data_IF_521712815437
#
_entry.id   IF_521712815437
#
_cell.length_a   1.000
_cell.length_b   1.000
_cell.length_c   1.000
_cell.angle_alpha   90.00
_cell.angle_beta   90.00
_cell.angle_gamma   90.00
#
_symmetry.space_group_name_H-M   'P 1'
#
loop_
_entity.id
_entity.type
_entity.pdbx_description
1 polymer ?
#
# COMPACT_ATOMS: atom_id res chain seq x y z
N UNK A 1 21.75 -48.71 -41.70
CA UNK A 1 21.67 -47.61 -41.13
C UNK A 1 21.89 -47.36 -39.66
N UNK A 2 22.79 -47.02 -39.54
CA UNK A 2 23.12 -46.95 -38.18
C UNK A 2 22.47 -46.30 -36.86
N UNK A 3 22.26 -46.90 -35.24
CA UNK A 3 22.66 -46.26 -34.37
C UNK A 3 22.56 -46.96 -33.38
N UNK A 4 23.59 -47.85 -32.92
CA UNK A 4 23.83 -48.59 -31.77
C UNK A 4 24.28 -47.00 -30.24
N UNK A 5 24.20 -47.70 -29.46
CA UNK A 5 24.06 -47.00 -28.06
C UNK A 5 25.24 -46.45 -27.57
N UNK A 6 25.65 -45.32 -27.04
CA UNK A 6 26.73 -45.29 -25.78
C UNK A 6 26.15 -43.99 -24.39
N UNK A 7 25.75 -44.65 -23.50
CA UNK A 7 25.41 -43.77 -22.36
C UNK A 7 27.30 -43.44 -22.25
N UNK A 8 27.00 -42.48 -21.71
CA UNK A 8 28.44 -41.61 -21.19
C UNK A 8 27.91 -40.71 -19.75
N UNK A 9 28.36 -41.33 -18.30
CA UNK A 9 28.38 -40.37 -17.35
C UNK A 9 29.78 -39.84 -17.96
N UNK A 10 29.19 -38.29 -17.98
CA UNK A 10 30.88 -37.31 -17.76
C UNK A 10 30.79 -36.51 -16.49
N UNK A 11 31.50 -37.22 -15.70
CA UNK A 11 31.98 -36.58 -14.16
C UNK A 11 32.39 -35.29 -14.71
N UNK A 12 32.03 -34.24 -14.13
CA UNK A 12 32.64 -32.20 -14.27
C UNK A 12 34.15 -32.55 -13.43
N UNK A 13 34.93 -32.99 -14.87
CA UNK A 13 36.43 -32.27 -14.37
C UNK A 13 36.66 -30.66 -14.41
N UNK A 14 36.81 -30.43 -13.15
CA UNK A 14 37.30 -28.82 -12.55
C UNK A 14 39.10 -28.88 -13.83
N UNK A 15 38.71 -28.04 -14.69
CA UNK A 15 40.35 -27.74 -14.67
C UNK A 15 41.18 -26.78 -14.09
N UNK A 16 42.46 -27.16 -13.35
CA UNK A 16 43.33 -27.27 -12.42
C UNK A 16 43.60 -25.56 -12.32
N UNK A 17 43.37 -24.87 -13.59
CA UNK A 17 43.53 -23.57 -13.29
C UNK A 17 42.16 -22.49 -12.55
N UNK A 18 41.34 -23.34 -12.28
CA UNK A 18 40.03 -22.81 -11.67
C UNK A 18 40.38 -22.88 -10.09
N UNK A 19 40.90 -23.95 -9.68
CA UNK A 19 41.18 -24.39 -8.29
C UNK A 19 42.34 -23.56 -7.58
N UNK A 20 43.38 -22.73 -8.27
CA UNK A 20 44.36 -21.74 -8.19
C UNK A 20 43.85 -20.46 -8.02
N UNK A 21 42.19 -20.33 -8.30
CA UNK A 21 41.66 -18.63 -7.86
C UNK A 21 41.12 -18.93 -7.19
N UNK A 22 40.70 -19.83 -6.64
CA UNK A 22 40.17 -20.26 -4.77
C UNK A 22 40.63 -20.03 -3.98
N UNK A 23 42.00 -19.55 -3.80
CA UNK A 23 42.72 -19.60 -2.80
C UNK A 23 42.67 -18.20 -1.94
N UNK A 24 41.88 -18.04 -0.86
CA UNK A 24 41.52 -16.77 0.10
C UNK A 24 42.83 -15.95 0.48
N UNK A 25 42.46 -14.95 -0.07
CA UNK A 25 43.46 -13.59 0.03
C UNK A 25 43.93 -14.13 1.80
N UNK A 26 45.53 -13.86 2.23
CA UNK A 26 46.26 -13.99 3.29
C UNK A 26 45.53 -12.83 4.60
N UNK A 27 45.28 -13.46 5.90
CA UNK A 27 44.92 -12.69 6.74
C UNK A 27 46.13 -11.47 6.75
N UNK A 28 45.37 -10.24 7.23
CA UNK A 28 46.67 -9.32 7.03
C UNK A 28 46.83 -9.21 8.48
N UNK A 29 47.45 -9.81 8.88
CA UNK A 29 48.30 -9.69 10.61
C UNK A 29 47.99 -7.95 11.04
N UNK A 30 47.12 -7.89 12.05
CA UNK A 30 46.55 -6.86 12.84
C UNK A 30 48.14 -5.89 13.34
N UNK A 31 49.37 -5.79 12.95
CA UNK A 31 50.23 -5.18 13.02
C UNK A 31 51.20 -4.45 11.83
N UNK A 32 50.67 -2.93 11.25
CA UNK A 32 51.49 -2.14 10.96
C UNK A 32 50.57 -0.92 10.47
N UNK A 33 50.56 0.14 11.77
CA UNK A 33 49.58 1.20 11.48
C UNK A 33 50.82 1.92 12.58
N UNK A 34 52.16 2.07 12.55
CA UNK A 34 52.64 3.29 13.71
C UNK A 34 52.84 4.07 12.79
N UNK A 35 52.13 4.94 13.70
CA UNK A 35 52.42 6.38 13.65
C UNK A 35 52.88 7.49 12.64
N UNK A 36 51.77 8.37 12.18
CA UNK A 36 51.74 9.47 11.35
C UNK A 36 50.56 10.02 11.27
N UNK A 37 49.80 10.80 12.37
CA UNK A 37 48.89 11.89 12.46
C UNK A 37 48.78 12.91 13.58
N UNK A 38 49.42 13.18 14.39
CA UNK A 38 49.04 14.01 15.09
C UNK A 38 47.96 14.99 14.74
N UNK A 39 46.83 15.38 14.72
CA UNK A 39 45.86 16.91 15.09
C UNK A 39 44.66 16.34 14.95
N UNK A 40 43.73 16.16 16.09
CA UNK A 40 42.48 16.68 16.39
C UNK A 40 41.49 16.05 17.57
N UNK A 41 42.18 16.39 19.17
CA UNK A 41 41.50 15.85 19.87
C UNK A 41 40.05 16.37 20.45
N UNK A 42 38.91 16.39 19.24
CA UNK A 42 37.71 17.13 19.35
C UNK A 42 36.71 16.16 19.11
N UNK A 43 37.14 14.66 19.21
CA UNK A 43 35.78 13.78 19.73
C UNK A 43 35.12 14.17 20.78
N UNK A 44 34.26 15.78 20.66
CA UNK A 44 33.21 15.99 21.58
C UNK A 44 32.64 14.83 21.89
N UNK A 45 32.81 13.58 22.62
CA UNK A 45 32.02 12.82 23.22
C UNK A 45 30.75 13.92 23.76
N UNK A 46 29.68 13.53 22.78
CA UNK A 46 28.54 14.28 22.80
C UNK A 46 27.71 13.17 23.66
N UNK A 47 27.72 14.13 24.86
CA UNK A 47 27.04 13.49 26.22
C UNK A 47 25.56 12.55 25.68
N UNK A 48 25.28 11.67 25.95
CA UNK A 48 24.29 10.70 25.57
C UNK A 48 22.89 11.56 26.17
N UNK A 49 22.22 12.26 24.96
CA UNK A 49 21.54 13.11 25.29
C UNK A 49 20.03 11.74 25.22
N UNK A 50 19.78 11.53 26.73
CA UNK A 50 18.74 10.77 27.77
C UNK A 50 17.95 10.55 25.91
N UNK A 51 18.53 9.47 26.14
CA UNK A 51 17.70 8.87 24.24
C UNK A 51 16.62 8.39 24.77
N UNK A 52 15.59 7.93 23.32
CA UNK A 52 14.32 7.70 24.13
C UNK A 52 14.39 6.07 24.05
N UNK A 53 13.66 5.55 24.91
CA UNK A 53 13.44 3.88 25.23
C UNK A 53 13.10 3.05 24.08
N UNK A 54 12.37 3.55 22.68
CA UNK A 54 12.24 3.31 21.88
C UNK A 54 13.51 3.60 20.52
N UNK A 55 13.97 3.01 20.34
CA UNK A 55 14.48 3.64 18.65
C UNK A 55 13.70 4.03 17.61
N UNK A 56 14.18 5.19 16.98
CA UNK A 56 13.64 5.65 16.11
C UNK A 56 13.37 5.05 14.68
N UNK A 57 14.29 4.08 14.65
CA UNK A 57 13.55 3.26 13.55
C UNK A 57 12.02 2.72 13.12
N UNK A 58 11.69 2.00 14.94
CA UNK A 58 10.83 1.45 14.86
C UNK A 58 9.37 2.26 15.12
N UNK A 59 9.68 3.67 15.48
CA UNK A 59 8.50 4.58 15.03
C UNK A 59 8.61 5.12 13.96
N UNK A 60 9.51 4.82 12.88
CA UNK A 60 9.68 5.17 11.37
C UNK A 60 8.29 3.90 11.16
N UNK A 61 9.11 2.40 11.36
CA UNK A 61 8.26 2.07 10.95
C UNK A 61 6.73 1.39 11.42
N UNK A 62 6.77 1.99 12.16
CA UNK A 62 5.23 2.09 12.90
C UNK A 62 4.42 3.33 11.74
N UNK A 63 5.06 4.47 12.17
CA UNK A 63 4.42 6.13 11.24
C UNK A 63 3.84 5.11 9.50
N UNK A 64 4.99 4.20 9.13
CA UNK A 64 4.71 3.83 8.07
C UNK A 64 3.60 3.16 7.39
N UNK A 65 3.64 1.87 8.77
CA UNK A 65 2.54 1.02 8.77
C UNK A 65 1.16 1.79 9.10
N UNK A 66 0.94 2.45 9.93
CA UNK A 66 -0.06 3.35 10.01
C UNK A 66 -0.77 3.85 8.79
N UNK A 67 0.46 5.01 8.13
CA UNK A 67 0.03 5.41 7.44
C UNK A 67 -0.63 4.58 6.17
N UNK A 68 0.28 3.46 5.56
CA UNK A 68 -0.81 2.18 4.70
C UNK A 68 -1.63 1.97 5.11
N UNK A 69 -1.91 2.10 6.58
CA UNK A 69 -3.51 1.26 6.86
C UNK A 69 -4.32 2.64 6.84
N UNK A 70 -4.42 3.84 6.94
CA UNK A 70 -4.84 5.33 6.68
C UNK A 70 -5.31 4.91 5.26
N UNK A 71 -3.99 5.67 4.46
CA UNK A 71 -4.71 5.56 3.32
C UNK A 71 -5.25 4.40 2.79
N UNK A 72 -5.27 2.96 2.63
CA UNK A 72 -5.91 1.59 2.09
C UNK A 72 -7.49 1.96 3.18
N UNK A 73 -7.78 2.43 4.32
CA UNK A 73 -8.79 2.52 5.17
C UNK A 73 -9.26 3.56 4.22
N UNK A 74 -9.32 4.54 4.06
CA UNK A 74 -9.70 5.64 3.27
C UNK A 74 -10.13 5.60 1.72
N UNK A 75 -9.59 4.54 1.29
CA UNK A 75 -9.51 4.09 -0.23
C UNK A 75 -11.02 3.11 -0.08
N UNK A 76 -11.50 2.10 0.88
CA UNK A 76 -12.57 1.57 1.22
C UNK A 76 -14.04 2.63 1.21
N UNK A 77 -13.44 3.72 2.18
CA UNK A 77 -14.32 4.33 2.48
C UNK A 77 -15.18 4.79 1.56
N UNK A 78 -14.88 4.97 0.11
CA UNK A 78 -15.13 5.77 -1.39
C UNK A 78 -16.72 4.13 -1.58
N UNK A 79 -16.05 3.18 -1.69
CA UNK A 79 -16.83 1.92 -2.09
C UNK A 79 -17.68 1.77 -1.29
N UNK A 80 -17.45 1.67 -0.14
CA UNK A 80 -18.37 1.24 0.95
C UNK A 80 -19.39 2.24 1.27
N UNK A 81 -19.39 3.63 1.08
CA UNK A 81 -20.08 4.53 1.35
C UNK A 81 -20.94 5.08 0.14
N UNK A 82 -20.45 4.87 -1.00
CA UNK A 82 -21.72 4.38 -2.02
C UNK A 82 -22.86 3.59 -2.21
N UNK A 83 -22.06 2.16 -1.53
CA UNK A 83 -23.05 1.29 -1.07
C UNK A 83 -24.19 1.53 -0.30
N UNK A 84 -23.98 2.27 1.08
CA UNK A 84 -24.63 3.18 1.63
C UNK A 84 -25.30 4.11 1.01
N UNK A 85 -24.82 4.80 0.53
CA UNK A 85 -25.73 6.22 -0.50
C UNK A 85 -26.67 5.90 -1.27
N UNK A 86 -26.53 4.54 -1.71
CA UNK A 86 -27.10 4.41 -2.72
C UNK A 86 -28.57 3.16 -2.97
N UNK A 87 -29.75 3.92 -2.98
CA UNK A 87 -30.74 2.87 -3.24
C UNK A 87 -30.66 1.53 -4.07
N UNK A 88 -30.37 0.50 -3.56
CA UNK A 88 -30.21 -0.46 -5.03
C UNK A 88 -31.64 -1.24 -5.30
N UNK A 89 -32.72 -0.71 -4.27
CA UNK A 89 -33.84 -1.61 -4.55
C UNK A 89 -34.71 -0.57 -5.86
N UNK A 90 -34.27 0.57 -5.71
CA UNK A 90 -35.02 1.75 -6.24
C UNK A 90 -34.24 1.68 -7.56
N UNK A 91 -33.06 1.02 -8.17
CA UNK A 91 -32.49 0.93 -9.36
C UNK A 91 -32.84 -0.37 -10.36
N UNK A 92 -32.95 -1.06 -9.38
CA UNK A 92 -33.77 -2.87 -9.64
C UNK A 92 -34.73 -2.71 -10.03
N UNK A 93 -35.61 -1.35 -9.43
CA UNK A 93 -37.17 -1.07 -9.62
C UNK A 93 -37.35 -0.09 -11.01
N UNK A 94 -36.37 0.83 -11.66
CA UNK A 94 -36.11 1.43 -12.63
C UNK A 94 -35.51 0.89 -13.50
N UNK A 95 -34.42 -0.43 -13.49
CA UNK A 95 -34.21 -1.34 -14.74
C UNK A 95 -34.88 -2.54 -14.90
N UNK A 96 -36.54 -2.41 -15.21
CA UNK A 96 -37.37 -3.23 -16.13
C UNK A 96 -36.63 -2.69 -17.69
N UNK A 97 -35.85 -3.42 -17.75
CA UNK A 97 -35.84 -4.07 -19.64
C UNK A 97 -34.41 -4.73 -19.95
N UNK A 98 -33.71 -5.60 -19.50
CA UNK A 98 -32.94 -6.34 -19.38
C UNK A 98 -33.64 -7.54 -20.05
N UNK A 99 -33.90 -8.04 -21.09
CA UNK A 99 -34.21 -9.34 -21.76
C UNK A 99 -33.55 -10.50 -20.80
N UNK A 100 -34.38 -10.67 -20.19
CA UNK A 100 -34.48 -12.14 -19.22
C UNK A 100 -33.98 -13.31 -20.47
N UNK A 101 -33.20 -13.89 -20.29
CA UNK A 101 -32.66 -15.63 -20.92
C UNK A 101 -33.70 -16.35 -20.70
N UNK A 102 -34.51 -16.94 -20.88
CA UNK A 102 -35.31 -18.34 -20.72
C UNK A 102 -35.07 -19.04 -19.73
N UNK A 103 -33.94 -18.86 -19.13
CA UNK A 103 -33.38 -20.03 -18.06
C UNK A 103 -34.04 -19.32 -16.82
N UNK A 104 -34.13 -17.88 -16.59
CA UNK A 104 -34.21 -17.00 -15.13
C UNK A 104 -35.39 -17.40 -14.82
N UNK A 105 -36.59 -17.22 -16.25
CA UNK A 105 -37.79 -17.42 -15.37
C UNK A 105 -38.53 -18.09 -14.62
N UNK A 106 -38.02 -19.24 -14.69
CA UNK A 106 -38.18 -20.68 -13.89
C UNK A 106 -37.66 -20.71 -12.20
N UNK A 107 -36.40 -20.03 -11.73
CA UNK A 107 -36.01 -19.81 -11.08
C UNK A 107 -37.01 -18.30 -9.67
N UNK A 108 -37.89 -17.45 -10.81
CA UNK A 108 -38.67 -16.01 -10.11
C UNK A 108 -39.94 -16.48 -9.77
N UNK A 109 -40.33 -18.01 -9.88
CA UNK A 109 -41.61 -18.41 -9.64
C UNK A 109 -41.56 -19.05 -8.46
N UNK A 110 -40.48 -19.40 -7.68
CA UNK A 110 -40.20 -20.13 -6.77
C UNK A 110 -39.70 -19.23 -5.54
N UNK A 111 -39.63 -17.83 -5.99
CA UNK A 111 -38.72 -17.04 -5.18
C UNK A 111 -39.94 -16.17 -4.01
N UNK A 112 -40.85 -16.59 -4.97
CA UNK A 112 -42.37 -15.25 -4.00
C UNK A 112 -42.52 -15.51 -2.58
N UNK A 113 -42.42 -17.16 -2.59
CA UNK A 113 -42.88 -17.60 -1.23
C UNK A 113 -41.81 -17.30 0.35
N UNK A 114 -41.09 -16.62 0.37
CA UNK A 114 -39.87 -16.21 1.04
C UNK A 114 -39.75 -14.68 1.58
N UNK A 115 -40.47 -14.23 2.16
CA UNK A 115 -40.54 -12.92 2.70
C UNK A 115 -39.24 -12.85 3.91
N UNK A 116 -37.86 -12.85 3.40
CA UNK A 116 -36.85 -12.55 4.02
C UNK A 116 -36.97 -10.47 4.17
N UNK A 117 -36.33 -10.74 5.35
CA UNK A 117 -36.30 -9.03 5.45
C UNK A 117 -35.21 -8.16 4.77
N UNK A 118 -35.49 -7.59 3.83
CA UNK A 118 -34.95 -6.35 3.45
C UNK A 118 -34.25 -6.00 3.98
N UNK A 119 -33.15 -5.35 4.72
CA UNK A 119 -32.76 -4.43 5.06
C UNK A 119 -32.50 -3.48 4.24
N UNK A 120 -33.51 -2.35 4.82
CA UNK A 120 -34.17 -1.22 4.28
C UNK A 120 -32.92 0.11 3.98
N UNK A 121 -31.92 -0.30 3.31
CA UNK A 121 -30.27 0.60 3.41
C UNK A 121 -31.06 1.90 2.66
N UNK A 122 -31.42 2.99 3.64
CA UNK A 122 -31.78 4.48 3.14
C UNK A 122 -31.16 5.01 2.01
N UNK A 123 -30.55 4.50 0.74
CA UNK A 123 -29.84 5.69 0.26
C UNK A 123 -30.90 6.10 -0.10
N UNK A 124 -30.59 8.08 -0.80
CA UNK A 124 -30.92 8.91 -0.83
C UNK A 124 -30.71 9.37 -2.30
N UNK A 125 -29.67 8.36 -3.06
CA UNK A 125 -29.65 9.23 -4.74
C UNK A 125 -30.25 8.15 -5.70
N UNK A 126 -30.11 8.32 -6.54
CA UNK A 126 -30.33 7.29 -7.70
C UNK A 126 -28.88 8.22 -8.89
N UNK A 127 -28.18 7.01 -8.69
CA UNK A 127 -27.08 7.30 -9.36
C UNK A 127 -26.71 5.93 -9.87
N UNK A 128 -26.70 6.20 -11.38
CA UNK A 128 -26.44 4.66 -12.33
C UNK A 128 -24.79 4.13 -12.33
N UNK A 129 -25.26 2.84 -12.46
CA UNK A 129 -24.02 2.28 -11.76
C UNK A 129 -22.76 2.30 -12.61
N UNK A 130 -22.88 2.53 -14.13
CA UNK A 130 -21.68 3.64 -14.69
C UNK A 130 -21.17 4.40 -13.97
N UNK A 131 -22.16 5.37 -13.44
CA UNK A 131 -21.18 6.76 -13.04
C UNK A 131 -20.70 6.41 -11.76
N UNK A 132 -20.92 5.35 -10.62
CA UNK A 132 -20.39 4.77 -9.49
C UNK A 132 -18.82 3.97 -9.69
N UNK A 133 -19.13 3.18 -10.89
CA UNK A 133 -17.52 3.15 -11.82
C UNK A 133 -16.69 3.87 -12.32
N UNK A 134 -17.55 4.85 -12.36
CA UNK A 134 -16.41 5.76 -13.43
C UNK A 134 -15.76 6.81 -12.10
N UNK A 135 -16.67 7.18 -10.87
CA UNK A 135 -16.12 7.30 -9.84
C UNK A 135 -14.35 7.02 -9.16
N UNK A 136 -14.87 5.58 -8.78
CA UNK A 136 -13.95 4.62 -8.51
C UNK A 136 -12.77 4.56 -9.55
N UNK A 137 -13.04 4.11 -10.48
CA UNK A 137 -11.94 4.45 -11.42
C UNK A 137 -11.12 5.55 -11.75
N UNK A 138 -11.47 6.67 -11.89
CA UNK A 138 -10.92 8.27 -12.01
C UNK A 138 -10.16 8.27 -10.64
N UNK A 139 -10.71 7.81 -9.32
CA UNK A 139 -9.48 7.74 -8.09
C UNK A 139 -8.15 7.05 -8.36
N UNK A 140 -8.61 6.06 -9.23
CA UNK A 140 -7.49 4.91 -9.71
C UNK A 140 -6.56 5.30 -10.70
N UNK A 141 -6.99 5.81 -11.39
CA UNK A 141 -6.43 6.54 -12.58
C UNK A 141 -5.93 8.32 -11.92
N UNK A 142 -5.82 8.22 -10.99
CA UNK A 142 -5.01 9.49 -10.09
C UNK A 142 -4.23 8.98 -9.87
N UNK A 143 -4.03 7.54 -8.62
CA UNK A 143 -3.15 6.95 -7.84
C UNK A 143 -2.07 6.55 -9.20
N UNK A 144 -2.27 6.07 -10.65
CA UNK A 144 -1.53 5.67 -11.27
C UNK A 144 -0.67 6.66 -12.09
N UNK A 145 -1.03 7.87 -12.17
CA UNK A 145 -0.24 8.81 -12.85
C UNK A 145 0.25 9.39 -11.66
N UNK A 146 0.63 9.53 -10.67
CA UNK A 146 1.12 9.78 -9.57
C UNK A 146 2.19 9.33 -8.85
N UNK A 147 1.87 7.46 -8.87
CA UNK A 147 3.06 6.82 -8.28
C UNK A 147 4.21 6.85 -9.12
N UNK A 148 4.95 7.51 -10.06
CA UNK A 148 5.94 7.22 -10.81
C UNK A 148 6.67 8.62 -10.61
N UNK A 149 6.08 9.97 -10.76
CA UNK A 149 6.32 11.18 -10.47
C UNK A 149 6.58 11.55 -9.09
N UNK A 150 5.69 10.78 -7.78
CA UNK A 150 5.71 10.40 -6.52
C UNK A 150 7.14 9.91 -5.83
N UNK A 151 7.35 8.68 -6.78
CA UNK A 151 9.03 8.17 -6.58
C UNK A 151 9.99 9.66 -7.19
N UNK A 152 9.95 10.08 -7.71
CA UNK A 152 11.36 11.68 -8.08
C UNK A 152 11.00 12.50 -7.44
N UNK A 153 9.30 12.93 -6.56
CA UNK A 153 9.48 13.74 -5.68
C UNK A 153 10.18 13.52 -4.53
N UNK A 154 9.51 12.48 -3.86
CA UNK A 154 10.15 11.91 -2.65
C UNK A 154 11.52 11.72 -2.03
N UNK A 155 12.61 10.83 -3.57
CA UNK A 155 13.78 11.67 -3.21
C UNK A 155 14.45 13.14 -3.39
N UNK A 156 13.88 13.87 -3.83
CA UNK A 156 14.43 15.37 -4.20
C UNK A 156 13.93 16.12 -2.63
N UNK A 157 12.54 15.94 -2.61
CA UNK A 157 11.83 16.70 -1.11
C UNK A 157 11.95 15.95 0.11
N UNK A 158 12.50 14.46 0.29
CA UNK A 158 12.83 14.07 1.25
C UNK A 158 11.34 13.00 1.27
N UNK A 159 10.84 11.81 1.74
CA UNK A 159 10.13 11.10 2.11
C UNK A 159 8.90 11.41 2.92
N UNK A 160 9.25 12.10 4.29
CA UNK A 160 8.82 13.26 4.96
C UNK A 160 7.82 14.39 4.69
N UNK A 161 7.95 14.68 4.00
CA UNK A 161 7.13 15.64 3.20
C UNK A 161 6.31 15.60 2.40
N UNK A 162 7.04 14.69 1.44
CA UNK A 162 5.86 14.01 0.43
C UNK A 162 4.81 13.62 1.18
N UNK A 163 4.93 12.40 2.29
CA UNK A 163 3.79 11.83 3.20
C UNK A 163 2.73 12.40 3.65
N UNK A 164 3.46 13.26 4.36
CA UNK A 164 2.61 14.89 4.82
C UNK A 164 1.86 15.59 3.86
N UNK A 165 2.34 16.12 3.01
CA UNK A 165 1.32 16.53 1.61
C UNK A 165 0.56 15.31 1.31
N UNK A 166 1.10 14.23 1.11
CA UNK A 166 -0.43 12.84 0.71
C UNK A 166 -1.69 12.97 1.41
N UNK A 167 -0.96 12.72 2.58
CA UNK A 167 -1.74 12.32 3.89
C UNK A 167 -2.95 14.02 3.95
N UNK A 168 -2.51 14.65 4.07
CA UNK A 168 -3.42 16.18 4.38
C UNK A 168 -4.11 16.60 3.09
N UNK A 169 -3.64 16.41 1.94
CA UNK A 169 -4.59 16.94 0.77
C UNK A 169 -5.67 15.22 0.81
N UNK A 170 -5.31 13.79 0.62
CA UNK A 170 -6.14 13.08 0.70
C UNK A 170 -7.15 13.00 1.97
N UNK A 171 -6.87 13.46 3.09
CA UNK A 171 -7.70 13.67 3.93
C UNK A 171 -8.35 14.50 3.74
N UNK A 172 -8.19 15.96 3.63
CA UNK A 172 -9.08 17.08 3.32
C UNK A 172 -10.14 16.92 2.35
N UNK A 173 -9.50 16.29 0.93
CA UNK A 173 -10.64 15.49 -0.38
C UNK A 173 -11.44 14.76 0.48
N UNK A 174 -11.14 13.62 1.32
CA UNK A 174 -12.10 12.95 2.23
C UNK A 174 -13.28 13.50 3.15
N UNK A 175 -12.54 14.37 3.74
CA UNK A 175 -13.71 15.60 4.72
C UNK A 175 -14.92 16.13 3.50
N UNK A 176 -14.41 16.43 2.59
CA UNK A 176 -14.94 17.18 1.59
C UNK A 176 -16.06 16.08 0.83
N UNK A 177 -15.80 14.92 0.37
CA UNK A 177 -16.43 14.35 -0.26
C UNK A 177 -18.06 14.16 0.05
N UNK A 178 -18.61 13.98 1.35
CA UNK A 178 -20.30 14.14 1.50
C UNK A 178 -20.48 15.46 0.75
N UNK A 179 -19.96 16.67 1.38
CA UNK A 179 -20.45 18.10 0.29
C UNK A 179 -20.53 18.11 -0.68
N UNK A 180 -19.64 17.26 -1.58
CA UNK A 180 -19.41 17.13 -3.23
C UNK A 180 -20.38 16.59 -3.54
N UNK A 181 -20.86 15.10 -2.73
CA UNK A 181 -22.13 14.39 -2.85
C UNK A 181 -23.24 15.40 -3.59
N UNK A 182 -23.73 16.61 -2.27
CA UNK A 182 -24.87 17.50 -2.25
C UNK A 182 -24.94 18.32 -3.24
N UNK A 183 -23.77 18.54 -3.80
CA UNK A 183 -23.45 19.59 -5.18
C UNK A 183 -23.36 19.02 -6.86
N UNK A 184 -23.24 17.80 -6.40
CA UNK A 184 -23.52 15.92 -7.97
C UNK A 184 -22.65 15.81 -8.00
N UNK A 185 -22.67 15.06 -8.85
CA UNK A 185 -21.51 13.45 -9.51
C UNK A 185 -20.05 14.10 -10.00
N UNK A 186 -20.62 15.07 -11.12
CA UNK A 186 -18.78 15.88 -11.28
C UNK A 186 -17.99 16.27 -10.13
N UNK A 187 -18.58 17.35 -9.27
CA UNK A 187 -17.96 17.86 -8.29
C UNK A 187 -17.15 17.02 -7.66
N UNK A 188 -18.11 15.60 -6.85
CA UNK A 188 -17.43 14.73 -6.49
C UNK A 188 -15.85 13.79 -7.24
N UNK A 189 -16.43 13.62 -8.91
CA UNK A 189 -15.40 13.00 -9.84
C UNK A 189 -13.92 13.54 -9.21
N UNK A 190 -14.19 15.05 -9.59
CA UNK A 190 -12.81 15.72 -9.39
C UNK A 190 -12.32 15.95 -8.09
N UNK A 191 -13.06 15.83 -6.69
CA UNK A 191 -12.92 16.04 -5.36
C UNK A 191 -11.91 14.14 -5.54
N UNK A 192 -12.64 13.11 -5.83
CA UNK A 192 -11.66 11.72 -5.83
C UNK A 192 -10.90 11.65 -6.69
N UNK A 193 -10.68 12.25 -7.81
CA UNK A 193 -9.33 12.63 -8.88
C UNK A 193 -8.15 13.34 -7.83
N UNK A 194 -8.50 14.50 -7.47
CA UNK A 194 -7.70 15.07 -6.75
C UNK A 194 -7.35 13.85 -5.47
N UNK A 195 -8.02 13.69 -4.69
CA UNK A 195 -8.00 12.77 -3.57
C UNK A 195 -6.70 11.49 -3.69
N UNK A 196 -7.29 10.74 -5.42
CA UNK A 196 -6.35 9.58 -5.91
C UNK A 196 -4.88 10.12 -6.48
N UNK A 197 -4.99 11.11 -6.62
CA UNK A 197 -3.28 11.78 -7.18
C UNK A 197 -2.85 12.15 -6.01
N UNK A 198 -3.44 12.34 -4.71
CA UNK A 198 -2.72 12.73 -3.08
C UNK A 198 -2.68 11.47 -3.26
N UNK A 199 -3.34 10.08 -2.93
CA UNK A 199 -2.80 8.98 -2.30
C UNK A 199 -1.55 7.54 -3.31
N UNK A 200 -1.58 8.21 -4.41
CA UNK A 200 -0.36 7.80 -5.09
C UNK A 200 0.69 8.19 -4.71
N UNK A 201 1.21 9.71 -3.94
CA UNK A 201 2.17 9.77 -3.63
C UNK A 201 2.71 9.06 -2.53
N UNK A 202 1.68 8.34 -1.43
CA UNK A 202 2.39 7.98 -0.46
C UNK A 202 2.78 6.44 -0.45
N UNK A 203 2.69 5.64 -1.11
CA UNK A 203 3.83 4.46 -1.61
C UNK A 203 5.27 4.32 -1.48
N UNK A 204 5.66 5.57 -2.87
CA UNK A 204 7.19 6.50 -2.57
C UNK A 204 7.71 7.33 -1.78
N UNK A 205 6.98 7.78 -1.00
CA UNK A 205 7.06 8.39 0.34
C UNK A 205 7.36 7.24 1.01
N UNK A 206 6.96 6.90 1.34
CA UNK A 206 6.97 5.55 2.77
C UNK A 206 8.05 4.53 2.19
N UNK A 207 8.39 4.23 0.67
CA UNK A 207 9.81 3.30 0.49
C UNK A 207 11.23 4.28 0.58
N UNK A 208 10.52 5.42 0.23
CA UNK A 208 12.02 6.34 0.60
C UNK A 208 12.33 6.68 2.38
N UNK A 209 11.46 6.49 2.91
CA UNK A 209 11.55 6.78 4.44
C UNK A 209 12.09 5.17 4.99
N UNK A 210 11.59 4.13 4.40
CA UNK A 210 12.41 2.95 4.69
C UNK A 210 13.63 2.52 3.81
N UNK A 211 13.82 3.08 3.07
CA UNK A 211 15.64 3.33 2.35
C UNK A 211 16.84 3.56 3.51
N UNK A 212 15.86 4.63 4.01
CA UNK A 212 16.73 6.21 4.82
C UNK A 212 17.13 5.16 6.23
N UNK A 213 16.00 4.63 6.67
CA UNK A 213 15.77 4.17 8.21
C UNK A 213 16.36 2.83 8.82
N UNK A 214 15.90 2.09 7.45
CA UNK A 214 16.32 0.34 7.74
C UNK A 214 17.88 -0.33 7.15
N UNK A 215 18.61 -0.38 8.07
CA UNK A 215 19.59 -1.24 8.06
C UNK A 215 19.34 -2.46 6.93
N UNK A 216 20.44 -2.88 6.46
CA UNK A 216 20.19 -4.03 5.56
C UNK A 216 19.70 -5.31 6.25
N UNK A 217 20.17 -5.59 7.41
CA UNK A 217 20.01 -6.79 7.71
C UNK A 217 19.00 -7.09 8.17
N UNK A 218 17.99 -6.02 8.70
CA UNK A 218 16.73 -6.27 9.30
C UNK A 218 15.57 -5.40 8.80
N UNK A 219 16.05 -4.83 7.31
CA UNK A 219 14.88 -4.74 6.23
C UNK A 219 13.82 -5.39 5.85
N UNK A 220 14.06 -6.31 5.34
CA UNK A 220 13.46 -7.62 5.28
C UNK A 220 11.82 -6.79 6.27
N UNK A 221 12.55 -7.76 7.65
CA UNK A 221 11.54 -7.57 8.68
C UNK A 221 10.44 -6.38 9.06
N UNK A 222 11.64 -5.70 8.94
CA UNK A 222 11.05 -4.14 9.20
C UNK A 222 10.07 -3.46 7.53
N UNK A 223 10.49 -3.40 6.57
CA UNK A 223 9.44 -3.47 5.57
C UNK A 223 8.47 -4.46 5.27
N UNK A 224 8.48 -5.72 5.57
CA UNK A 224 7.37 -6.49 5.87
C UNK A 224 5.71 -6.21 6.82
N UNK A 225 6.52 -5.98 8.15
CA UNK A 225 5.75 -5.04 9.17
C UNK A 225 5.10 -4.09 8.52
N UNK A 226 5.93 -2.32 7.76
CA UNK A 226 5.32 -1.41 7.04
C UNK A 226 4.20 -2.14 6.33
N UNK A 227 4.47 -2.99 5.19
CA UNK A 227 3.71 -3.69 4.23
C UNK A 227 2.57 -4.02 4.65
N UNK A 228 2.53 -4.61 5.76
CA UNK A 228 1.28 -5.18 6.51
C UNK A 228 0.12 -4.56 6.45
N UNK A 229 0.50 -3.12 6.95
CA UNK A 229 -0.68 -1.74 6.89
C UNK A 229 -1.43 -1.86 5.66
N UNK A 230 -1.24 -2.29 4.58
CA UNK A 230 -2.20 -2.35 3.03
C UNK A 230 -3.07 -3.40 3.63
N UNK A 231 -3.46 -4.87 4.04
CA UNK A 231 -4.23 -5.38 4.43
C UNK A 231 -4.91 -5.65 5.76
N UNK A 232 -4.08 -5.02 6.82
CA UNK A 232 -4.66 -4.57 7.91
C UNK A 232 -5.80 -3.20 7.47
N UNK A 233 -5.13 -2.07 6.56
CA UNK A 233 -6.17 -1.39 6.52
C UNK A 233 -7.43 -1.72 5.79
N UNK A 234 -7.33 -2.65 4.97
CA UNK A 234 -8.81 -3.37 4.17
C UNK A 234 -9.85 -3.67 5.26
N UNK A 235 -9.07 -4.26 6.59
CA UNK A 235 -9.60 -4.86 7.13
C UNK A 235 -10.47 -3.99 8.45
N UNK A 236 -9.49 -3.85 8.87
CA UNK A 236 -9.87 -2.01 10.22
C UNK A 236 -10.67 -0.78 8.94
N UNK A 237 -10.46 -0.94 7.94
CA UNK A 237 -11.60 -0.13 7.09
C UNK A 237 -12.78 -0.54 6.87
N UNK A 238 -13.13 -1.63 6.52
CA UNK A 238 -14.33 -2.45 6.56
C UNK A 238 -14.97 -2.83 7.64
N UNK A 239 -14.76 -2.91 8.84
CA UNK A 239 -15.15 -3.25 9.82
C UNK A 239 -15.79 -2.13 10.43
N UNK A 240 -14.66 -0.93 10.47
CA UNK A 240 -15.23 0.34 10.56
C UNK A 240 -16.20 1.11 10.23
N UNK A 241 -16.07 0.88 9.02
CA UNK A 241 -16.73 1.44 7.69
C UNK A 241 -18.20 0.80 8.14
N UNK A 242 -18.65 -0.62 8.26
CA UNK A 242 -19.67 -1.44 8.57
C UNK A 242 -20.38 -0.69 10.23
N UNK A 243 -19.57 -0.70 10.90
CA UNK A 243 -20.24 -0.17 12.33
C UNK A 243 -20.75 1.49 12.13
N UNK A 244 -19.99 2.31 11.14
CA UNK A 244 -20.43 3.77 11.22
C UNK A 244 -21.35 3.90 10.64
N UNK A 245 -21.47 3.17 9.22
CA UNK A 245 -22.85 3.10 8.58
C UNK A 245 -23.99 2.18 8.96
N UNK A 246 -24.04 1.71 9.91
CA UNK A 246 -25.14 1.35 10.79
C UNK A 246 -25.34 2.08 12.00
N UNK A 247 -24.82 3.46 12.13
CA UNK A 247 -25.18 4.23 13.39
C UNK A 247 -26.11 5.55 12.62
N UNK A 248 -27.54 5.72 13.19
CA UNK A 248 -28.23 6.66 12.97
C UNK A 248 -27.51 8.31 13.23
N UNK A 249 -25.88 8.32 13.73
CA UNK A 249 -25.75 9.94 13.84
C UNK A 249 -25.18 10.15 12.26
N UNK A 250 -25.45 11.53 12.23
CA UNK A 250 -25.07 12.27 10.90
C UNK A 250 -25.55 11.90 9.75
N UNK A 251 -26.93 11.09 9.88
CA UNK A 251 -26.97 10.28 8.29
C UNK A 251 -26.33 9.11 8.15
N UNK A 252 -25.68 8.54 8.90
CA UNK A 252 -24.48 7.40 8.72
C UNK A 252 -23.50 7.36 7.45
N UNK A 253 -24.04 7.61 6.47
CA UNK A 253 -22.66 7.04 5.51
C UNK A 253 -21.78 8.12 5.89
N UNK A 254 -22.30 9.57 5.93
CA UNK A 254 -21.36 10.60 5.71
C UNK A 254 -20.38 10.78 7.19
N UNK A 255 -20.69 10.24 8.04
CA UNK A 255 -19.56 10.24 9.23
C UNK A 255 -18.49 9.40 9.32
N UNK A 256 -18.67 8.12 7.91
CA UNK A 256 -17.44 7.42 7.67
C UNK A 256 -16.25 8.43 7.36
N UNK A 257 -16.74 9.74 6.38
CA UNK A 257 -16.16 10.33 5.37
C UNK A 257 -14.88 11.37 6.47
N UNK A 258 -15.59 11.69 7.24
CA UNK A 258 -15.26 12.67 8.67
C UNK A 258 -14.47 11.88 9.43
N UNK A 259 -14.81 10.84 10.27
CA UNK A 259 -14.19 9.96 11.18
C UNK A 259 -12.89 9.48 10.89
N UNK A 260 -12.29 9.21 9.23
CA UNK A 260 -11.25 8.54 8.33
C UNK A 260 -10.46 10.15 7.77
N UNK A 261 -10.89 11.15 7.90
CA UNK A 261 -10.37 12.36 7.27
C UNK A 261 -9.83 12.69 8.46
N UNK A 262 -10.54 12.96 10.04
CA UNK A 262 -9.95 13.44 10.92
C UNK A 262 -8.89 12.82 11.95
N UNK A 263 -8.95 11.05 11.65
CA UNK A 263 -7.88 10.60 11.71
C UNK A 263 -6.90 10.60 11.12
N UNK A 264 -6.95 11.07 9.73
CA UNK A 264 -5.43 11.34 8.84
C UNK A 264 -5.12 12.45 8.90
N UNK A 265 -5.48 13.40 9.24
CA UNK A 265 -4.63 14.45 9.96
C UNK A 265 -4.24 14.53 10.82
N UNK A 266 -4.65 13.69 11.92
CA UNK A 266 -3.89 13.55 13.19
C UNK A 266 -3.01 12.49 13.01
N UNK A 267 -2.77 11.73 11.97
CA UNK A 267 -1.92 10.97 11.53
C UNK A 267 -0.85 11.73 10.65
N UNK A 268 -1.16 12.45 9.75
CA UNK A 268 -0.56 13.82 9.14
C UNK A 268 0.66 14.31 10.33
N UNK A 269 -0.32 14.75 11.13
CA UNK A 269 0.63 15.81 12.37
C UNK A 269 1.43 14.80 12.98
N UNK A 270 1.08 13.43 13.24
CA UNK A 270 1.81 12.62 14.05
C UNK A 270 3.40 12.33 13.02
N UNK A 271 2.78 12.33 11.70
CA UNK A 271 4.34 12.20 10.85
C UNK A 271 5.59 13.70 10.59
N UNK A 272 4.55 14.40 11.02
CA UNK A 272 5.14 15.71 11.05
C UNK A 272 5.82 16.06 12.69
N UNK A 273 5.54 15.42 13.23
CA UNK A 273 5.82 15.61 15.01
C UNK A 273 7.19 14.16 14.99
N UNK A 274 6.93 13.43 14.45
CA UNK A 274 8.14 12.28 15.21
C UNK A 274 8.81 11.53 13.88
N UNK A 275 8.36 12.02 12.69
CA UNK A 275 9.05 11.60 11.62
C UNK A 275 10.36 12.50 11.46
N UNK A 276 11.40 11.34 10.48
CA UNK A 276 12.30 12.46 10.32
C UNK A 276 12.46 12.06 8.82
N UNK A 277 13.03 12.90 7.98
CA UNK A 277 14.11 12.11 6.28
C UNK A 277 15.09 11.44 6.44
N UNK A 278 16.03 11.71 7.38
CA UNK A 278 17.52 11.15 7.74
C UNK A 278 17.57 10.94 8.96
N UNK A 279 18.25 10.15 9.07
CA UNK A 279 19.00 9.78 10.65
C UNK A 279 19.67 10.98 10.94
N UNK A 280 20.69 11.76 9.80
CA UNK A 280 21.22 12.67 10.24
C UNK A 280 20.56 13.85 10.97
N UNK A 281 19.12 14.10 10.54
CA UNK A 281 18.55 15.68 10.79
C UNK A 281 17.26 15.19 11.85
N UNK A 282 17.82 13.67 12.65
CA UNK A 282 16.59 13.79 13.88
C UNK A 282 17.65 13.79 14.91
N UNK A 283 17.35 14.70 15.68
CA UNK A 283 17.73 15.40 16.74
C UNK A 283 17.37 14.59 18.07
N UNK A 284 16.51 13.23 18.23
CA UNK A 284 15.94 12.54 19.14
C UNK A 284 16.56 11.22 19.02
N UNK A 285 17.38 10.81 17.77
CA UNK A 285 18.31 9.97 17.85
C UNK A 285 19.40 9.50 19.20
N UNK A 286 19.76 8.13 19.29
CA UNK A 286 21.05 7.93 20.06
C UNK A 286 22.42 7.65 19.59
N UNK A 287 23.32 8.53 19.57
CA UNK A 287 24.68 8.40 19.06
C UNK A 287 24.97 6.84 18.54
N UNK A 288 24.11 5.42 19.68
CA UNK A 288 24.81 4.21 19.71
C UNK A 288 23.80 3.67 18.38
N UNK A 289 22.81 4.25 18.01
CA UNK A 289 21.51 4.04 17.13
C UNK A 289 21.77 4.13 15.75
N UNK A 290 22.34 5.79 16.00
CA UNK A 290 22.86 6.30 14.58
C UNK A 290 24.34 5.46 13.83
N UNK A 291 25.11 5.26 14.62
CA UNK A 291 26.47 4.68 14.31
C UNK A 291 26.10 3.08 13.97
N UNK A 292 25.19 2.24 14.73
CA UNK A 292 24.72 1.52 13.75
C UNK A 292 23.76 1.22 12.67
N UNK A 293 23.05 2.57 12.29
CA UNK A 293 22.35 2.42 11.08
C UNK A 293 23.14 2.83 10.10
N UNK A 294 24.18 3.98 10.11
CA UNK A 294 25.31 4.47 9.07
C UNK A 294 26.05 3.50 8.88
N UNK A 295 26.47 2.10 9.39
CA UNK A 295 27.53 1.19 9.62
C UNK A 295 26.86 -0.08 8.52
N UNK A 296 25.23 0.18 8.89
CA UNK A 296 25.07 -0.90 8.48
C UNK A 296 23.75 -0.30 7.23
N UNK A 297 23.70 0.70 7.06
CA UNK A 297 23.04 1.21 5.22
C UNK A 297 23.78 0.39 3.88
N UNK A 298 23.15 -0.07 3.07
CA UNK A 298 24.39 -0.47 1.93
C UNK A 298 24.61 0.37 1.34
N UNK A 299 24.23 1.74 1.71
CA UNK A 299 24.56 2.88 0.94
C UNK A 299 25.44 4.10 1.55
N UNK A 300 26.66 3.93 1.60
CA UNK A 300 27.41 5.14 1.57
C UNK A 300 27.22 6.08 0.66
N UNK A 301 26.41 7.21 1.29
CA UNK A 301 26.13 8.14 0.06
C UNK A 301 27.30 8.88 -0.21
N UNK A 302 27.97 8.52 -1.39
CA UNK A 302 29.27 9.16 -1.94
C UNK A 302 29.02 10.95 -1.70
N UNK A 303 28.02 11.25 -1.51
CA UNK A 303 27.45 12.73 -1.66
C UNK A 303 27.43 13.34 -3.29
N UNK A 304 27.54 12.34 -3.71
CA UNK A 304 27.64 12.76 -5.56
C UNK A 304 25.98 12.47 -6.16
N UNK A 305 24.93 13.39 -5.99
CA UNK A 305 23.84 13.79 -6.70
C UNK A 305 24.04 12.89 -8.35
N UNK A 306 24.02 11.32 -8.70
CA UNK A 306 24.22 11.18 -9.94
C UNK A 306 22.42 11.18 -10.42
N UNK A 307 23.01 12.04 -11.44
CA UNK A 307 21.09 12.49 -12.87
C UNK A 307 21.17 10.88 -12.70
N UNK A 308 19.77 10.59 -12.66
CA UNK A 308 19.06 9.22 -12.90
C UNK A 308 18.63 9.01 -14.02
N UNK A 309 19.86 8.01 -14.66
CA UNK A 309 19.85 7.70 -16.53
C UNK A 309 18.34 7.17 -17.15
N UNK A 310 17.18 7.91 -16.89
CA UNK A 310 15.75 7.39 -17.62
C UNK A 310 15.93 6.34 -18.56
N UNK A 311 16.56 7.02 -19.93
CA UNK A 311 16.67 6.26 -20.88
C UNK A 311 17.26 4.60 -20.83
N UNK A 312 18.36 4.53 -20.21
CA UNK A 312 18.92 3.42 -20.04
C UNK A 312 18.24 2.00 -19.15
N UNK A 313 17.28 2.88 -18.13
CA UNK A 313 16.30 1.92 -17.38
C UNK A 313 15.43 1.67 -18.43
N UNK A 314 14.58 2.36 -18.94
CA UNK A 314 13.57 2.01 -20.09
C UNK A 314 14.31 1.23 -21.39
N UNK A 315 14.89 0.76 -21.47
CA UNK A 315 16.36 0.14 -22.70
C UNK A 315 16.86 -0.93 -22.18
N UNK A 316 16.57 -1.60 -20.45
CA UNK A 316 17.26 -2.66 -20.12
C UNK A 316 15.71 -3.92 -20.10
N UNK A 317 16.48 -4.97 -20.22
CA UNK A 317 15.25 -5.92 -20.32
C UNK A 317 15.10 -6.42 -18.90
N UNK A 318 16.10 -6.27 -17.85
CA UNK A 318 15.62 -6.53 -17.24
C UNK A 318 14.84 -5.87 -16.40
N UNK A 319 14.41 -4.54 -16.70
CA UNK A 319 13.43 -3.80 -16.17
C UNK A 319 11.91 -3.81 -16.49
N UNK A 320 12.05 -4.33 -17.78
CA UNK A 320 10.97 -5.12 -18.38
C UNK A 320 10.47 -6.20 -18.06
N UNK A 321 10.87 -7.37 -17.81
CA UNK A 321 10.77 -8.59 -17.30
C UNK A 321 9.97 -8.55 -16.02
N UNK A 322 11.22 -7.41 -14.91
CA UNK A 322 10.19 -7.27 -14.08
C UNK A 322 8.98 -6.39 -13.94
N UNK A 323 9.01 -5.49 -14.53
CA UNK A 323 7.03 -4.81 -14.88
C UNK A 323 6.46 -6.21 -15.21
N UNK A 324 6.82 -6.57 -16.37
CA UNK A 324 5.70 -8.10 -17.11
C UNK A 324 5.09 -9.10 -16.32
N UNK A 325 6.27 -9.23 -15.12
CA UNK A 325 6.21 -9.99 -13.17
C UNK A 325 5.46 -9.59 -12.41
N UNK A 326 5.73 -8.44 -12.44
CA UNK A 326 4.82 -7.43 -11.24
C UNK A 326 2.90 -7.52 -11.89
N UNK A 327 3.39 -6.66 -13.46
CA UNK A 327 1.81 -7.02 -13.74
C UNK A 327 1.11 -8.08 -14.14
N UNK A 328 1.75 -9.36 -14.43
CA UNK A 328 1.05 -10.45 -14.20
C UNK A 328 0.91 -11.29 -12.75
N UNK A 329 1.90 -10.75 -11.47
CA UNK A 329 1.46 -11.14 -10.06
C UNK A 329 -0.08 -10.14 -9.92
N UNK A 330 -0.25 -8.90 -9.91
CA UNK A 330 -1.62 -7.92 -10.05
C UNK A 330 -2.59 -8.67 -10.75
N UNK A 331 -2.41 -9.08 -12.24
CA UNK A 331 -3.25 -9.73 -12.79
C UNK A 331 -4.09 -11.02 -12.29
N UNK A 332 -3.34 -11.79 -11.95
CA UNK A 332 -3.53 -13.40 -11.38
C UNK A 332 -4.25 -12.97 -10.02
N UNK A 333 -3.70 -11.81 -8.94
CA UNK A 333 -4.32 -11.41 -8.04
C UNK A 333 -5.69 -11.54 -7.87
N UNK A 334 -6.28 -9.85 -8.72
CA UNK A 334 -7.47 -9.73 -9.03
C UNK A 334 -8.23 -10.80 -9.48
N UNK A 335 -7.98 -11.18 -10.95
CA UNK A 335 -8.64 -12.26 -11.19
C UNK A 335 -9.44 -13.13 -10.43
N UNK A 336 -8.03 -14.18 -8.75
CA UNK A 336 -8.96 -15.11 -8.26
C UNK A 336 -9.78 -14.54 -7.58
N UNK A 337 -9.28 -12.95 -7.12
CA UNK A 337 -10.70 -12.07 -5.98
C UNK A 337 -11.41 -12.11 -6.84
N UNK A 338 -11.86 -11.63 -8.11
CA UNK A 338 -13.52 -12.00 -9.10
C UNK A 338 -13.88 -13.05 -9.38
N UNK A 339 -12.89 -13.82 -9.58
CA UNK A 339 -13.76 -15.33 -9.60
C UNK A 339 -14.08 -15.87 -8.66
N UNK A 340 -13.60 -15.75 -7.39
CA UNK A 340 -14.03 -17.13 -5.92
C UNK A 340 -14.94 -16.20 -5.96
N UNK A 341 -15.75 -15.46 -5.84
CA UNK A 341 -17.45 -15.19 -5.42
C UNK A 341 -18.66 -15.89 -6.38
N UNK A 342 -18.06 -15.57 -7.74
CA UNK A 342 -19.16 -16.27 -8.89
C UNK A 342 -18.50 -17.75 -8.81
N UNK A 343 -17.39 -18.15 -8.48
CA UNK A 343 -17.31 -19.88 -8.56
C UNK A 343 -17.99 -20.77 -6.84
N UNK A 344 -17.41 -19.57 -5.78
CA UNK A 344 -18.53 -20.38 -4.76
C UNK A 344 -20.00 -20.06 -4.91
N UNK A 345 -20.45 -19.31 -5.76
CA UNK A 345 -21.88 -19.50 -6.24
C UNK A 345 -22.47 -20.20 -6.91
N UNK A 346 -21.79 -20.38 -8.16
CA UNK A 346 -22.36 -21.08 -9.43
C UNK A 346 -22.02 -22.79 -9.27
N UNK A 347 -20.67 -22.92 -8.68
CA UNK A 347 -20.44 -24.05 -8.83
C UNK A 347 -20.31 -24.54 -7.68
N UNK A 348 -20.44 -24.00 -6.27
CA UNK A 348 -20.52 -24.91 -4.90
C UNK A 348 -21.94 -24.71 -4.56
N UNK A 349 -22.48 -24.19 -4.91
CA UNK A 349 -24.01 -23.35 -4.33
C UNK A 349 -23.73 -23.16 -2.67
N UNK A 350 -22.97 -22.36 -2.68
CA UNK A 350 -22.91 -21.70 -1.16
C UNK A 350 -24.07 -20.41 -1.46
N UNK A 351 -24.74 -20.41 -0.23
CA UNK A 351 -25.55 -19.18 -0.47
C UNK A 351 -24.95 -18.11 -0.23
N UNK A 352 -25.06 -16.81 -0.56
CA UNK A 352 -24.77 -15.19 -0.40
C UNK A 352 -24.85 -15.01 1.37
N UNK A 353 -25.11 -15.82 2.34
CA UNK A 353 -25.78 -15.23 3.39
C UNK A 353 -24.74 -15.70 4.34
N UNK A 354 -24.18 -17.03 3.92
CA UNK A 354 -23.56 -18.04 4.97
C UNK A 354 -21.92 -17.46 5.54
N UNK A 355 -21.38 -16.83 4.41
CA UNK A 355 -20.01 -16.39 4.94
C UNK A 355 -19.74 -15.25 5.54
N UNK A 356 -20.19 -14.62 5.92
CA UNK A 356 -20.12 -13.26 6.49
C UNK A 356 -21.04 -13.01 8.15
N UNK A 357 -21.82 -13.69 7.81
CA UNK A 357 -22.96 -13.46 9.73
C UNK A 357 -23.08 -14.87 10.17
N UNK A 358 -22.49 -16.03 10.55
CA UNK A 358 -22.35 -16.80 11.53
C UNK A 358 -21.28 -17.05 12.48
N UNK A 359 -21.23 -16.15 13.49
CA UNK A 359 -20.97 -17.06 14.75
C UNK A 359 -21.80 -17.90 15.22
N UNK A 360 -21.19 -19.21 15.66
CA UNK A 360 -21.59 -20.05 15.89
C UNK A 360 -22.56 -20.17 16.71
N UNK A 361 -23.93 -20.85 16.63
CA UNK A 361 -24.60 -21.26 17.91
C UNK A 361 -24.96 -22.51 17.60
N UNK A 362 -24.55 -23.51 18.77
CA UNK A 362 -25.01 -24.85 18.02
C UNK A 362 -26.00 -25.67 17.52
#
# INVERSE_FOLDING_TARGET
>A
MSFSGRRRSSIFTIPPTLVEKMKEPPIIDSQDFDSQSMADPTVTVVKDKGGRLIPSRYICCLLGFCSFLMVTAQRLNLTMGMVAMINQTALQMSGEDIKVSECTAELLSHANDSTHEIHKEKGTLLWDAGTQNFIVSLSFLGMMLTQTPGGRMSETLGGKQVLIFSLVVASLCNLISPIATDWGPYVLLAVQFIKGLAQGLSIPAISNLMSNWFPASEKGVLSSITLSGFPGGAVVGGLLNGILCNSDFLGGWPLVFYVFGFLGLILAFNVYFFGSNCPDEDCRITDSEYKYIMSNLDCQDTGKKYKTPWKKITTNVGTWAGVVGMFGQYWITYFFLSVQPTYLGTALHFSHIEVIITPNHE
#
